data_IF_999065160053
#
_entry.id   IF_999065160053
#
_cell.length_a   1.000
_cell.length_b   1.000
_cell.length_c   1.000
_cell.angle_alpha   90.00
_cell.angle_beta   90.00
_cell.angle_gamma   90.00
#
_symmetry.space_group_name_H-M   'P 1'
#
loop_
_entity.id
_entity.type
_entity.pdbx_description
1 polymer ?
#
# COMPACT_ATOMS: atom_id res chain seq x y z
N UNK A 1 -13.80 -38.02 -12.32
CA UNK A 1 -13.75 -38.71 -13.46
C UNK A 1 -14.12 -39.94 -13.82
N UNK A 2 -15.43 -40.17 -14.31
CA UNK A 2 -16.06 -41.66 -14.94
C UNK A 2 -15.06 -42.34 -15.83
N UNK A 3 -15.41 -43.55 -16.04
CA UNK A 3 -15.15 -44.21 -16.92
C UNK A 3 -16.58 -43.32 -18.12
N UNK A 4 -17.54 -43.65 -18.44
CA UNK A 4 -18.77 -43.03 -19.30
C UNK A 4 -18.08 -41.54 -19.77
N UNK A 5 -17.53 -40.92 -18.60
CA UNK A 5 -16.97 -39.54 -19.14
C UNK A 5 -16.18 -39.90 -20.40
N UNK A 6 -15.32 -40.44 -20.47
CA UNK A 6 -13.50 -40.30 -20.91
C UNK A 6 -14.23 -41.04 -22.06
N UNK A 7 -14.92 -42.50 -22.14
CA UNK A 7 -15.90 -42.96 -23.48
C UNK A 7 -16.78 -42.25 -24.25
N UNK A 8 -17.09 -41.35 -23.66
CA UNK A 8 -18.15 -40.42 -24.54
C UNK A 8 -17.29 -38.61 -25.32
N UNK A 9 -15.92 -38.42 -24.15
CA UNK A 9 -15.16 -37.98 -25.16
C UNK A 9 -13.92 -38.31 -26.38
N UNK A 10 -14.00 -39.89 -26.21
CA UNK A 10 -13.14 -40.15 -26.85
C UNK A 10 -14.35 -41.12 -28.41
N UNK A 11 -15.50 -40.80 -28.30
CA UNK A 11 -16.58 -41.25 -28.77
C UNK A 11 -16.16 -41.21 -30.81
N UNK A 12 -15.55 -39.90 -30.71
CA UNK A 12 -15.41 -39.70 -32.42
C UNK A 12 -13.97 -40.73 -32.75
N UNK A 13 -13.40 -40.85 -32.12
CA UNK A 13 -12.29 -42.09 -32.32
C UNK A 13 -12.53 -43.29 -32.30
N UNK A 14 -13.55 -43.73 -31.18
CA UNK A 14 -14.07 -44.97 -31.56
C UNK A 14 -14.89 -44.91 -33.04
N UNK A 15 -15.88 -44.42 -33.18
CA UNK A 15 -16.36 -44.34 -34.26
C UNK A 15 -15.41 -44.54 -35.64
N UNK A 16 -13.99 -43.49 -35.58
CA UNK A 16 -13.36 -43.67 -36.54
C UNK A 16 -12.75 -45.36 -36.94
N UNK A 17 -12.05 -45.72 -36.03
CA UNK A 17 -11.59 -46.96 -35.67
C UNK A 17 -12.94 -48.18 -35.72
N UNK A 18 -13.96 -47.88 -35.85
CA UNK A 18 -14.86 -48.64 -36.17
C UNK A 18 -15.38 -48.86 -38.00
N UNK A 19 -15.34 -47.52 -38.31
CA UNK A 19 -15.28 -47.23 -39.74
C UNK A 19 -14.41 -48.25 -40.59
N UNK A 20 -12.82 -47.68 -40.10
CA UNK A 20 -11.72 -48.17 -40.28
C UNK A 20 -11.73 -50.18 -40.47
N UNK A 21 -11.96 -50.43 -39.29
CA UNK A 21 -11.72 -52.09 -39.04
C UNK A 21 -13.28 -52.42 -39.95
N UNK A 22 -14.45 -51.32 -40.48
CA UNK A 22 -15.59 -52.03 -41.46
C UNK A 22 -14.71 -52.10 -42.59
N UNK A 23 -14.20 -50.75 -43.10
CA UNK A 23 -13.68 -50.78 -44.34
C UNK A 23 -12.73 -51.84 -44.49
N UNK A 24 -11.50 -52.33 -43.42
CA UNK A 24 -10.49 -53.24 -43.62
C UNK A 24 -11.05 -54.66 -43.87
N UNK A 25 -11.95 -54.64 -42.98
CA UNK A 25 -13.00 -56.38 -43.31
C UNK A 25 -12.95 -56.18 -45.05
N UNK A 26 -14.10 -55.44 -45.43
CA UNK A 26 -14.38 -55.53 -46.61
C UNK A 26 -13.52 -55.76 -47.87
N UNK A 27 -12.58 -54.78 -47.50
CA UNK A 27 -11.27 -54.77 -48.21
C UNK A 27 -10.79 -56.27 -48.48
N UNK A 28 -10.27 -56.80 -47.05
CA UNK A 28 -9.69 -57.92 -46.98
C UNK A 28 -10.91 -59.41 -47.77
N UNK A 29 -12.24 -59.13 -47.61
CA UNK A 29 -12.90 -59.90 -48.18
C UNK A 29 -12.87 -60.50 -49.46
N UNK A 30 -12.89 -59.56 -50.11
CA UNK A 30 -12.98 -58.42 -51.49
C UNK A 30 -11.10 -59.24 -52.21
N UNK A 31 -10.29 -59.13 -51.59
CA UNK A 31 -9.06 -59.61 -52.01
C UNK A 31 -8.62 -61.00 -51.73
N UNK A 32 -9.96 -62.08 -51.53
CA UNK A 32 -9.87 -63.40 -51.32
C UNK A 32 -9.23 -63.75 -49.73
N UNK A 33 -9.04 -63.20 -48.92
CA UNK A 33 -8.68 -63.62 -47.88
C UNK A 33 -9.59 -64.71 -46.87
N UNK A 34 -8.81 -65.37 -45.68
CA UNK A 34 -10.20 -66.49 -45.86
C UNK A 34 -10.80 -65.39 -43.99
N UNK A 35 -11.81 -66.41 -43.74
CA UNK A 35 -12.53 -65.35 -42.82
C UNK A 35 -12.07 -65.73 -41.42
N UNK A 36 -11.35 -66.57 -41.12
CA UNK A 36 -10.93 -66.47 -39.77
C UNK A 36 -9.39 -65.99 -39.86
N UNK A 37 -9.05 -65.68 -40.94
CA UNK A 37 -7.64 -64.35 -40.68
C UNK A 37 -8.04 -63.35 -40.62
N UNK A 38 -9.14 -62.98 -41.27
CA UNK A 38 -9.53 -61.61 -41.44
C UNK A 38 -9.87 -61.25 -39.88
N UNK A 39 -10.87 -62.45 -38.95
CA UNK A 39 -11.36 -62.17 -37.66
C UNK A 39 -9.80 -62.15 -36.67
N UNK A 40 -9.02 -62.73 -37.19
CA UNK A 40 -7.84 -62.79 -36.18
C UNK A 40 -7.53 -60.90 -36.44
N UNK A 41 -7.62 -60.59 -37.21
CA UNK A 41 -6.61 -59.50 -37.98
C UNK A 41 -8.01 -57.85 -36.68
N UNK A 42 -8.75 -58.63 -37.09
CA UNK A 42 -10.05 -57.66 -36.23
C UNK A 42 -9.83 -57.42 -34.41
N UNK A 43 -9.79 -59.05 -34.00
CA UNK A 43 -9.80 -59.12 -32.68
C UNK A 43 -8.18 -58.43 -32.57
N UNK A 44 -7.03 -58.44 -33.07
CA UNK A 44 -5.89 -58.18 -32.45
C UNK A 44 -5.90 -56.46 -32.69
N UNK A 45 -6.23 -56.05 -33.34
CA UNK A 45 -6.69 -54.62 -33.68
C UNK A 45 -7.68 -53.87 -32.44
N UNK A 46 -8.67 -54.82 -32.38
CA UNK A 46 -9.45 -54.53 -30.90
C UNK A 46 -8.57 -54.92 -30.00
N UNK A 47 -8.28 -55.34 -29.27
CA UNK A 47 -6.88 -55.92 -28.67
C UNK A 47 -5.88 -54.83 -27.89
N UNK A 48 -5.37 -54.04 -29.42
CA UNK A 48 -4.60 -52.89 -29.29
C UNK A 48 -5.50 -52.16 -28.23
N UNK A 49 -6.54 -51.70 -29.23
CA UNK A 49 -7.37 -50.52 -29.00
C UNK A 49 -7.67 -50.00 -27.43
N UNK A 50 -8.37 -51.39 -26.91
CA UNK A 50 -8.52 -51.78 -26.16
C UNK A 50 -7.55 -51.36 -25.28
N UNK A 51 -6.69 -51.80 -24.98
CA UNK A 51 -5.37 -51.52 -24.32
C UNK A 51 -4.56 -49.92 -24.62
N UNK A 52 -4.82 -49.36 -25.40
CA UNK A 52 -4.04 -47.68 -25.35
C UNK A 52 -5.65 -47.13 -24.47
N UNK A 53 -6.88 -47.51 -24.58
CA UNK A 53 -7.69 -47.07 -23.97
C UNK A 53 -7.49 -47.13 -22.84
N UNK A 54 -7.68 -48.09 -22.13
CA UNK A 54 -7.05 -48.71 -21.08
C UNK A 54 -6.10 -47.49 -19.71
N UNK A 55 -4.54 -47.68 -21.18
CA UNK A 55 -3.59 -46.67 -20.34
C UNK A 55 -4.17 -45.13 -20.65
N UNK A 56 -4.93 -45.13 -21.38
CA UNK A 56 -5.09 -43.75 -21.59
C UNK A 56 -6.03 -43.29 -20.50
N UNK A 57 -6.78 -43.47 -20.03
CA UNK A 57 -7.76 -44.04 -19.42
C UNK A 57 -6.82 -44.00 -17.71
N UNK A 58 -6.00 -44.76 -17.13
CA UNK A 58 -5.36 -44.52 -16.11
C UNK A 58 -4.72 -43.57 -15.88
N UNK A 59 -3.68 -43.04 -17.05
CA UNK A 59 -3.17 -41.72 -17.00
C UNK A 59 -3.88 -40.32 -16.52
N UNK A 60 -5.11 -40.42 -17.26
CA UNK A 60 -5.86 -39.42 -16.88
C UNK A 60 -6.54 -39.38 -15.87
N UNK A 61 -7.12 -40.73 -15.30
CA UNK A 61 -7.40 -40.81 -13.73
C UNK A 61 -6.37 -40.21 -12.73
N UNK A 62 -5.20 -40.59 -13.24
CA UNK A 62 -4.31 -40.46 -12.03
C UNK A 62 -4.02 -38.98 -12.38
N UNK A 63 -3.97 -38.19 -13.16
CA UNK A 63 -3.84 -36.73 -13.32
C UNK A 63 -5.02 -36.08 -12.74
N UNK A 64 -6.02 -36.02 -12.91
CA UNK A 64 -7.07 -35.53 -12.14
C UNK A 64 -7.15 -35.91 -10.36
N UNK A 65 -6.91 -37.37 -10.13
CA UNK A 65 -6.87 -37.46 -8.59
C UNK A 65 -5.66 -36.59 -8.21
N UNK A 66 -4.10 -36.51 -8.48
CA UNK A 66 -3.30 -35.92 -7.91
C UNK A 66 -3.68 -34.51 -7.96
N UNK A 67 -4.44 -33.72 -9.23
CA UNK A 67 -4.88 -32.25 -9.01
C UNK A 67 -6.15 -31.83 -8.06
N UNK A 68 -6.74 -33.16 -7.71
CA UNK A 68 -7.88 -32.94 -6.77
C UNK A 68 -7.16 -33.02 -5.21
N UNK A 69 -6.31 -33.86 -5.17
CA UNK A 69 -5.28 -33.86 -3.63
C UNK A 69 -4.53 -32.64 -3.86
N UNK A 70 -4.38 -32.13 -4.51
CA UNK A 70 -3.57 -30.95 -4.41
C UNK A 70 -4.30 -29.28 -3.98
N UNK A 71 -5.73 -29.41 -4.51
CA UNK A 71 -6.65 -28.78 -4.23
C UNK A 71 -7.16 -28.53 -3.01
N UNK A 72 -7.54 -29.93 -2.26
CA UNK A 72 -7.84 -30.35 -1.08
C UNK A 72 -7.12 -29.97 -0.38
N UNK A 73 -5.67 -30.15 -0.18
CA UNK A 73 -4.43 -30.11 0.63
C UNK A 73 -4.07 -28.46 1.03
N UNK A 74 -4.38 -27.46 -0.38
CA UNK A 74 -4.05 -26.19 -0.60
C UNK A 74 -4.87 -25.18 0.29
N UNK A 75 -4.89 -24.42 1.35
CA UNK A 75 -5.27 -23.50 1.32
C UNK A 75 -5.23 -22.39 0.69
N UNK A 76 -4.38 -22.38 0.02
CA UNK A 76 -4.53 -20.89 -1.15
C UNK A 76 -4.79 -21.53 -2.45
N UNK A 77 -5.73 -21.98 -2.61
CA UNK A 77 -6.57 -22.66 -3.45
C UNK A 77 -6.03 -21.57 -5.30
N UNK A 78 -5.87 -20.39 -4.85
CA UNK A 78 -5.71 -19.64 -6.08
C UNK A 78 -3.75 -20.03 -6.65
N UNK A 79 -3.28 -21.20 -5.87
CA UNK A 79 -2.16 -21.15 -6.57
C UNK A 79 -2.08 -22.62 -6.77
N UNK A 80 -3.35 -23.11 -7.82
CA UNK A 80 -3.56 -24.31 -8.26
C UNK A 80 -2.87 -24.69 -9.73
N UNK A 81 -2.74 -23.42 -10.53
CA UNK A 81 -1.76 -23.42 -11.68
C UNK A 81 -0.66 -23.51 -11.37
N UNK A 82 -0.12 -23.18 -10.80
CA UNK A 82 1.46 -22.93 -10.01
C UNK A 82 1.84 -24.59 -9.76
N UNK A 83 1.07 -25.58 -9.12
CA UNK A 83 1.30 -26.37 -8.26
C UNK A 83 0.48 -27.91 -9.16
N UNK A 84 -0.18 -27.64 -9.95
CA UNK A 84 -0.66 -28.86 -11.28
C UNK A 84 0.86 -28.89 -11.41
N UNK A 85 0.62 -31.39 -11.47
CA UNK A 85 1.61 -31.54 -12.22
C UNK A 85 1.94 -31.57 -13.24
N UNK A 86 3.20 -31.77 -14.26
CA UNK A 86 3.51 -31.78 -15.26
C UNK A 86 2.40 -32.74 -16.46
N UNK A 87 1.85 -32.21 -17.53
CA UNK A 87 1.00 -33.21 -18.53
C UNK A 87 1.93 -33.54 -19.39
N UNK A 88 1.99 -34.61 -20.14
CA UNK A 88 2.38 -34.44 -21.81
C UNK A 88 1.22 -34.04 -22.78
N UNK A 89 0.02 -33.51 -22.40
CA UNK A 89 -0.96 -33.21 -23.34
C UNK A 89 -1.26 -32.03 -23.60
N UNK A 90 -1.10 -31.24 -24.35
CA UNK A 90 -1.35 -30.34 -25.11
C UNK A 90 -2.50 -29.23 -24.67
N UNK A 91 -3.44 -29.64 -24.48
CA UNK A 91 -4.36 -29.22 -23.87
C UNK A 91 -4.97 -28.87 -22.43
N UNK A 92 -4.08 -29.91 -21.62
CA UNK A 92 -3.67 -29.31 -20.18
C UNK A 92 -2.49 -28.28 -19.90
N UNK A 93 -1.56 -28.76 -20.60
CA UNK A 93 -0.45 -27.28 -20.93
C UNK A 93 -1.28 -26.36 -21.03
N UNK A 94 -1.95 -26.08 -22.01
CA UNK A 94 -2.53 -24.06 -22.48
C UNK A 94 -3.77 -24.39 -21.23
N UNK A 95 -4.58 -24.87 -20.34
CA UNK A 95 -5.17 -24.84 -19.53
C UNK A 95 -4.97 -24.13 -18.35
N UNK A 96 -3.66 -25.17 -18.40
CA UNK A 96 -2.73 -24.61 -16.84
C UNK A 96 -2.20 -23.40 -17.18
N UNK A 97 -1.83 -22.94 -18.40
CA UNK A 97 -1.30 -21.67 -18.57
C UNK A 97 -2.18 -20.62 -18.40
N UNK A 98 -3.22 -20.70 -18.93
CA UNK A 98 -4.43 -19.85 -18.83
C UNK A 98 -5.17 -19.73 -17.44
N UNK A 99 -4.96 -20.64 -17.01
CA UNK A 99 -4.65 -20.53 -15.28
C UNK A 99 -4.07 -19.65 -14.57
N UNK A 100 -3.09 -19.84 -14.64
CA UNK A 100 -1.51 -19.11 -14.24
C UNK A 100 -1.80 -17.35 -14.70
N UNK A 101 -2.44 -17.56 -16.22
CA UNK A 101 -2.27 -16.57 -16.26
C UNK A 101 -3.32 -15.32 -15.73
N UNK A 102 -4.58 -16.10 -15.06
CA UNK A 102 -5.62 -15.40 -14.58
C UNK A 102 -5.69 -15.44 -13.07
N UNK A 103 -4.55 -16.39 -12.61
CA UNK A 103 -4.29 -16.35 -11.16
C UNK A 103 -3.59 -15.43 -10.85
N UNK A 104 -2.47 -14.55 -11.49
CA UNK A 104 -1.52 -13.65 -11.46
C UNK A 104 -1.99 -12.77 -11.05
N UNK A 105 -2.92 -12.07 -11.74
CA UNK A 105 -3.49 -10.75 -11.02
C UNK A 105 -4.27 -10.64 -9.87
N UNK A 106 -4.71 -12.50 -9.38
CA UNK A 106 -5.80 -12.39 -8.06
C UNK A 106 -4.40 -12.22 -6.95
N UNK A 107 -3.24 -13.07 -7.56
CA UNK A 107 -1.96 -13.27 -6.51
C UNK A 107 -1.43 -11.99 -6.19
N UNK A 108 -1.21 -10.88 -7.00
CA UNK A 108 -1.07 -9.46 -7.02
C UNK A 108 -1.79 -9.13 -6.44
N UNK A 109 -2.93 -8.68 -6.28
CA UNK A 109 -3.84 -8.35 -5.65
C UNK A 109 -4.20 -8.51 -4.44
N UNK A 110 -3.68 -9.90 -4.11
CA UNK A 110 -3.58 -10.37 -2.89
C UNK A 110 -2.73 -9.79 -1.56
N UNK A 111 -1.26 -9.87 -2.60
CA UNK A 111 -0.16 -9.04 -1.83
C UNK A 111 -0.16 -7.70 -1.89
N UNK A 112 -0.37 -6.97 -2.57
CA UNK A 112 -0.97 -6.02 -2.15
C UNK A 112 -1.70 -5.33 -1.01
N UNK A 113 -2.85 -6.32 -0.86
CA UNK A 113 -3.90 -5.95 0.29
C UNK A 113 -3.14 -6.48 1.82
N UNK A 114 -2.43 -7.96 1.59
CA UNK A 114 -1.59 -8.19 2.50
C UNK A 114 -0.49 -6.94 3.25
N UNK A 115 0.81 -6.69 2.27
CA UNK A 115 1.27 -5.71 2.43
C UNK A 115 0.95 -4.28 2.84
N UNK A 116 -0.69 -3.76 1.94
CA UNK A 116 -1.49 -2.98 3.29
C UNK A 116 -1.95 -2.92 3.83
N UNK A 117 -1.90 -4.08 4.62
CA UNK A 117 -2.54 -4.98 5.78
C UNK A 117 -1.26 -4.77 7.01
N UNK A 118 -0.01 -5.43 6.74
CA UNK A 118 0.87 -4.99 7.25
C UNK A 118 1.39 -3.47 7.41
N UNK A 119 1.13 -2.72 6.77
CA UNK A 119 1.68 -1.55 6.72
C UNK A 119 0.71 -0.68 7.91
N UNK A 120 -0.53 -1.08 7.54
CA UNK A 120 -1.51 -0.71 8.44
C UNK A 120 -0.96 -1.20 9.86
N UNK A 121 -0.59 -2.36 10.38
CA UNK A 121 -0.78 -2.99 12.05
C UNK A 121 0.38 -2.19 12.56
N UNK A 122 1.55 -2.32 11.94
CA UNK A 122 2.99 -1.50 12.18
C UNK A 122 2.54 0.39 12.46
N UNK A 123 1.71 0.80 11.79
CA UNK A 123 1.84 2.07 12.02
C UNK A 123 0.85 2.05 13.49
N UNK A 124 -0.38 1.24 13.81
CA UNK A 124 -0.99 1.54 14.49
C UNK A 124 -0.39 0.96 15.81
N UNK A 125 0.70 0.28 15.26
CA UNK A 125 1.49 -0.58 16.46
C UNK A 125 2.79 1.02 17.07
N UNK A 126 3.16 2.05 16.68
CA UNK A 126 3.65 2.82 16.42
C UNK A 126 3.18 4.06 17.36
N UNK A 127 1.90 4.07 16.24
CA UNK A 127 1.36 5.38 17.08
C UNK A 127 0.99 4.84 18.32
N UNK A 128 0.63 4.10 18.84
CA UNK A 128 -0.19 3.69 19.97
C UNK A 128 1.44 4.03 20.89
N UNK A 129 2.30 3.72 20.92
CA UNK A 129 3.79 3.98 21.73
C UNK A 129 3.78 5.55 21.77
N UNK A 130 3.44 6.26 20.60
CA UNK A 130 3.16 7.60 20.77
C UNK A 130 2.39 8.11 21.66
N UNK A 131 1.13 8.05 21.50
CA UNK A 131 -0.11 8.53 22.20
C UNK A 131 0.40 7.81 24.13
N UNK A 132 0.74 6.92 24.09
CA UNK A 132 1.36 6.58 25.78
C UNK A 132 2.28 7.50 26.48
N UNK A 133 2.92 7.82 25.60
CA UNK A 133 4.45 8.48 26.01
C UNK A 133 3.26 9.80 27.16
N UNK A 134 2.56 10.57 26.27
CA UNK A 134 2.00 12.01 26.45
C UNK A 134 0.57 11.69 28.24
N UNK A 135 0.16 10.61 27.63
CA UNK A 135 -0.73 10.09 28.47
C UNK A 135 0.24 9.58 30.10
N UNK A 136 1.14 8.64 30.09
CA UNK A 136 1.84 8.55 30.93
C UNK A 136 2.36 9.89 31.59
N UNK A 137 2.67 11.13 30.99
CA UNK A 137 3.28 12.41 31.40
C UNK A 137 2.39 13.04 32.47
N UNK A 138 1.33 13.23 31.62
CA UNK A 138 -0.39 13.64 31.93
C UNK A 138 -0.81 13.10 33.27
N UNK A 139 -0.43 11.60 33.85
CA UNK A 139 -1.05 10.93 34.76
C UNK A 139 0.17 10.83 36.04
N UNK A 140 1.67 11.20 35.91
CA UNK A 140 2.49 11.64 36.58
C UNK A 140 2.71 12.82 37.50
N UNK A 141 2.43 14.13 36.03
CA UNK A 141 1.51 15.18 36.78
C UNK A 141 0.54 15.45 37.58
N UNK A 142 -0.77 14.53 37.50
CA UNK A 142 -1.81 14.62 38.12
C UNK A 142 -1.04 13.84 39.73
N UNK A 143 -0.06 13.11 39.84
CA UNK A 143 -0.11 11.86 40.89
C UNK A 143 0.98 13.26 41.26
N UNK A 144 1.90 14.21 41.10
CA UNK A 144 2.68 14.89 41.51
C UNK A 144 1.72 16.22 42.27
N UNK A 145 0.65 16.48 41.52
CA UNK A 145 0.24 17.26 41.79
C UNK A 145 -0.95 16.89 43.55
N UNK A 146 -1.07 16.17 43.33
CA UNK A 146 -1.97 15.40 44.54
C UNK A 146 -0.64 15.22 46.08
N UNK A 147 0.53 15.29 45.94
CA UNK A 147 1.24 15.31 46.70
C UNK A 147 1.99 16.50 47.58
N UNK A 148 1.46 17.60 47.29
CA UNK A 148 1.32 19.09 47.89
C UNK A 148 2.08 20.17 46.60
N UNK A 149 0.81 20.71 46.21
CA UNK A 149 1.54 21.82 45.22
C UNK A 149 1.51 22.80 46.49
N UNK A 150 2.73 24.04 46.22
CA UNK A 150 3.37 24.50 47.58
C UNK A 150 2.71 25.70 47.11
N UNK A 151 2.59 26.14 45.65
CA UNK A 151 3.10 27.79 44.89
C UNK A 151 2.04 27.67 43.87
N UNK A 152 1.00 28.86 43.45
CA UNK A 152 0.32 29.41 42.26
C UNK A 152 0.82 29.01 41.55
N UNK A 153 2.11 29.68 41.04
CA UNK A 153 2.75 29.43 40.01
C UNK A 153 3.26 28.00 39.68
N UNK A 154 3.88 26.86 40.58
CA UNK A 154 4.15 25.84 40.22
C UNK A 154 2.65 25.28 39.75
N UNK A 155 1.20 25.69 40.21
CA UNK A 155 0.00 25.05 39.72
C UNK A 155 0.05 25.34 38.13
N UNK A 156 0.22 26.59 37.45
CA UNK A 156 0.09 26.98 36.65
C UNK A 156 0.90 26.56 35.61
N UNK A 157 1.85 25.67 35.86
CA UNK A 157 2.93 25.29 34.65
C UNK A 157 2.78 23.93 34.69
N UNK A 158 2.37 23.41 35.46
CA UNK A 158 1.72 21.91 35.73
C UNK A 158 0.69 22.01 34.63
N UNK A 159 -0.59 22.53 34.95
CA UNK A 159 -1.36 22.95 33.46
C UNK A 159 -1.26 23.46 32.52
N UNK A 160 0.00 24.25 32.30
CA UNK A 160 0.40 24.39 31.01
C UNK A 160 1.03 23.33 30.16
N UNK A 161 1.64 22.16 31.27
CA UNK A 161 2.14 20.80 30.72
C UNK A 161 1.23 20.34 29.99
N UNK A 162 0.25 20.05 31.45
CA UNK A 162 -0.95 19.12 30.82
C UNK A 162 -1.55 19.31 29.72
N UNK A 163 -1.60 20.76 29.26
CA UNK A 163 -2.18 21.30 28.20
C UNK A 163 -1.29 21.14 27.15
N UNK A 164 -0.02 20.88 27.02
CA UNK A 164 0.67 20.45 25.79
C UNK A 164 0.74 19.60 25.60
N UNK A 165 0.81 18.22 26.83
CA UNK A 165 0.78 16.64 26.74
C UNK A 165 -0.84 16.33 25.74
N UNK A 166 -1.62 17.04 26.15
CA UNK A 166 -3.00 17.16 25.68
C UNK A 166 -2.87 17.18 24.38
N UNK A 167 -2.34 18.05 24.09
CA UNK A 167 -2.20 18.85 22.37
C UNK A 167 -1.38 17.61 21.58
N UNK A 168 -0.39 17.41 22.01
CA UNK A 168 0.50 15.84 21.33
C UNK A 168 -0.45 14.74 21.27
N UNK A 169 -1.81 14.40 22.03
CA UNK A 169 -2.45 13.55 21.59
C UNK A 169 -3.19 13.69 20.85
N UNK A 170 -3.95 14.96 20.82
CA UNK A 170 -4.40 15.84 19.45
C UNK A 170 -4.17 14.74 18.20
N UNK A 171 -2.98 15.67 17.99
CA UNK A 171 -2.03 15.55 16.85
C UNK A 171 -2.09 13.92 16.52
N UNK A 172 -1.71 13.14 17.20
CA UNK A 172 -1.56 11.84 16.83
C UNK A 172 -2.51 10.98 16.94
N UNK A 173 -3.96 11.18 17.28
CA UNK A 173 -5.22 11.30 16.95
C UNK A 173 -5.26 11.78 15.39
N UNK A 174 -5.58 13.10 15.24
CA UNK A 174 -5.64 13.25 13.78
C UNK A 174 -4.36 12.60 12.82
N UNK A 175 -3.44 12.42 13.22
CA UNK A 175 -2.28 11.67 12.16
C UNK A 175 -3.05 10.16 11.81
N UNK A 176 -3.58 9.65 12.61
CA UNK A 176 -4.05 8.43 12.67
C UNK A 176 -5.52 8.38 12.15
N UNK A 177 -6.48 8.87 12.21
CA UNK A 177 -7.77 9.81 11.42
C UNK A 177 -7.10 10.15 9.98
N UNK A 178 -5.87 10.77 9.96
CA UNK A 178 -5.79 10.96 8.47
C UNK A 178 -4.88 9.94 7.88
N UNK A 179 -4.14 8.67 8.46
CA UNK A 179 -3.33 7.83 7.94
C UNK A 179 -4.58 6.78 7.61
N UNK A 180 -5.61 6.92 8.51
CA UNK A 180 -6.89 5.27 7.99
C UNK A 180 -7.53 6.18 6.57
N UNK A 181 -7.79 7.43 6.93
CA UNK A 181 -8.30 8.19 5.77
C UNK A 181 -7.44 8.06 3.82
N UNK A 182 -6.32 8.13 4.18
CA UNK A 182 -5.34 8.24 3.19
C UNK A 182 -5.46 7.04 2.39
N UNK A 183 -6.18 5.83 2.39
CA UNK A 183 -6.17 4.93 1.65
C UNK A 183 -7.91 4.86 1.10
N UNK A 184 -8.67 5.36 1.14
CA UNK A 184 -10.27 5.21 1.16
C UNK A 184 -10.15 7.56 0.27
N UNK A 185 -9.72 8.00 -0.02
CA UNK A 185 -9.69 8.86 -0.26
C UNK A 185 -10.53 9.66 -1.59
N UNK A 186 -11.36 8.27 -2.21
CA UNK A 186 -12.22 9.48 -3.37
C UNK A 186 -13.38 9.48 -2.61
N UNK A 187 -13.57 9.51 -1.64
CA UNK A 187 -14.66 10.55 -1.26
C UNK A 187 -15.11 11.05 -0.11
N UNK A 188 -13.72 12.13 0.10
CA UNK A 188 -13.82 13.04 1.19
C UNK A 188 -12.76 14.29 1.33
N UNK A 189 -12.43 14.41 0.14
CA UNK A 189 -12.01 16.26 -0.11
C UNK A 189 -12.20 17.10 -1.08
N UNK A 190 -12.20 17.87 -0.16
CA UNK A 190 -12.99 19.27 -0.89
C UNK A 190 -12.32 20.01 -1.43
N UNK A 191 -11.68 19.82 -2.92
CA UNK A 191 -10.74 20.85 -3.42
C UNK A 191 -11.56 22.39 -3.48
N UNK A 192 -10.85 23.49 -3.06
CA UNK A 192 -11.30 24.59 -3.56
C UNK A 192 -10.34 25.68 -3.53
N UNK A 193 -10.55 27.12 -3.49
CA UNK A 193 -9.72 27.92 -3.83
C UNK A 193 -9.28 28.42 -2.33
N UNK A 194 -7.90 28.12 -1.62
CA UNK A 194 -7.49 28.02 -0.72
C UNK A 194 -7.11 29.25 -0.43
N UNK A 195 -6.83 30.25 0.46
CA UNK A 195 -6.02 31.44 0.57
C UNK A 195 -4.66 30.73 1.45
N UNK A 196 -3.50 30.74 0.69
CA UNK A 196 -2.08 30.27 1.97
C UNK A 196 -2.34 30.97 2.65
N UNK A 197 -2.06 32.43 3.02
CA UNK A 197 -2.01 33.13 4.29
C UNK A 197 -2.74 32.79 5.18
N UNK A 198 -3.69 32.81 4.88
CA UNK A 198 -5.18 32.28 5.92
C UNK A 198 -4.76 30.89 6.49
N UNK A 199 -4.60 29.92 5.87
CA UNK A 199 -3.81 28.89 5.99
C UNK A 199 -2.77 28.99 7.20
N UNK A 200 -1.96 29.49 6.49
CA UNK A 200 -0.41 29.72 7.40
C UNK A 200 -1.14 29.99 8.88
N UNK A 201 -1.27 31.28 8.86
CA UNK A 201 -1.70 31.89 9.87
C UNK A 201 -2.95 31.30 10.89
N UNK A 202 -3.72 30.41 10.44
CA UNK A 202 -4.67 29.88 11.19
C UNK A 202 -3.48 28.40 11.77
N UNK A 203 -2.85 28.42 11.26
CA UNK A 203 -1.66 27.08 12.09
C UNK A 203 -0.72 27.82 13.38
N UNK A 204 -0.30 28.69 12.77
CA UNK A 204 0.42 29.56 13.43
C UNK A 204 0.11 30.20 14.64
N UNK A 205 -1.44 30.06 14.86
CA UNK A 205 -2.27 30.68 15.92
C UNK A 205 -2.15 29.67 16.67
N UNK A 206 -2.25 28.43 16.21
CA UNK A 206 -3.21 26.90 16.78
C UNK A 206 -1.95 26.48 17.93
N UNK A 207 -1.01 27.00 17.24
CA UNK A 207 0.60 26.20 18.10
C UNK A 207 1.01 27.72 18.66
N UNK A 208 0.37 28.96 18.52
CA UNK A 208 1.40 29.82 19.50
C UNK A 208 2.06 29.75 21.29
N UNK A 209 1.58 28.68 21.66
CA UNK A 209 1.46 28.38 22.88
C UNK A 209 3.29 28.02 22.39
N UNK A 210 3.43 26.98 22.07
CA UNK A 210 4.61 26.01 21.38
C UNK A 210 5.58 26.93 20.74
N UNK A 211 5.23 27.45 19.82
CA UNK A 211 6.17 28.82 19.57
C UNK A 211 6.74 29.75 20.26
N UNK A 212 6.08 30.35 21.40
CA UNK A 212 6.15 31.40 22.19
C UNK A 212 7.08 30.50 23.31
N UNK A 213 6.41 29.54 23.78
CA UNK A 213 7.52 28.59 24.76
C UNK A 213 8.97 28.42 23.96
N UNK A 214 9.26 28.30 22.91
CA UNK A 214 10.25 27.82 21.87
C UNK A 214 11.06 29.26 21.93
N UNK A 215 10.56 30.35 21.89
CA UNK A 215 11.23 31.57 21.11
C UNK A 215 11.29 31.83 19.65
N UNK A 216 10.27 30.81 18.93
CA UNK A 216 10.01 31.01 17.31
C UNK A 216 9.81 32.24 17.13
N UNK A 217 10.26 32.86 15.90
CA UNK A 217 10.06 34.06 15.36
C UNK A 217 9.57 33.43 13.62
N UNK A 218 8.28 34.11 13.74
CA UNK A 218 7.32 33.42 12.52
C UNK A 218 7.67 34.88 10.90
N UNK A 219 8.06 34.71 9.99
CA UNK A 219 7.95 35.49 9.25
C UNK A 219 6.92 34.76 8.16
N UNK A 220 5.59 35.61 7.34
CA UNK A 220 5.07 35.49 6.87
C UNK A 220 4.80 35.76 5.65
N UNK A 221 4.79 35.75 4.50
CA UNK A 221 4.32 36.63 3.13
C UNK A 221 3.89 35.92 2.04
N UNK A 222 2.59 35.18 2.11
CA UNK A 222 1.90 34.55 1.14
C UNK A 222 0.53 35.11 0.44
N UNK A 223 1.11 35.57 -0.39
CA UNK A 223 0.18 36.71 -1.08
C UNK A 223 -1.01 35.67 -2.33
N UNK A 224 -0.67 34.51 -2.66
CA UNK A 224 -1.34 33.31 -3.45
C UNK A 224 -2.59 32.69 -2.78
N UNK A 225 -3.20 32.45 -4.03
CA UNK A 225 -4.11 31.15 -3.50
C UNK A 225 -3.72 30.16 -4.01
N UNK A 226 -4.55 28.92 -3.96
CA UNK A 226 -3.84 27.67 -4.61
C UNK A 226 -5.30 26.89 -4.22
N UNK A 227 -5.98 25.78 -5.51
CA UNK A 227 -6.64 24.99 -5.48
C UNK A 227 -6.35 23.55 -4.25
N UNK A 228 -6.38 23.68 -3.54
CA UNK A 228 -6.40 22.51 -2.29
C UNK A 228 -7.66 22.43 -1.46
N UNK A 229 -7.48 20.92 -0.83
CA UNK A 229 -8.15 20.77 0.57
C UNK A 229 -7.55 21.35 1.49
N UNK A 230 -8.11 22.26 1.67
CA UNK A 230 -7.80 23.54 3.15
C UNK A 230 -7.46 22.97 4.75
N UNK A 231 -8.38 21.77 4.84
CA UNK A 231 -8.02 20.69 5.74
C UNK A 231 -6.71 19.90 5.87
N UNK A 232 -6.20 19.75 4.55
CA UNK A 232 -5.11 18.76 4.80
C UNK A 232 -4.16 19.85 4.85
N UNK A 233 -3.75 20.90 4.08
CA UNK A 233 -2.83 21.80 4.24
C UNK A 233 -2.95 22.10 5.47
N UNK A 234 -3.34 22.67 6.60
CA UNK A 234 -3.43 22.92 7.46
C UNK A 234 -3.06 21.27 8.65
N UNK A 235 -2.97 20.64 8.09
CA UNK A 235 -2.52 19.00 9.15
C UNK A 235 -0.76 19.20 8.15
N UNK A 236 -0.72 19.40 6.95
CA UNK A 236 0.91 19.29 6.52
C UNK A 236 1.89 20.41 7.13
N UNK A 237 1.68 21.64 7.12
CA UNK A 237 1.73 22.72 7.80
C UNK A 237 1.78 22.25 9.52
N UNK A 238 0.96 22.04 10.12
CA UNK A 238 1.47 21.75 11.77
C UNK A 238 2.49 20.39 11.92
N UNK A 239 2.67 19.51 10.59
CA UNK A 239 3.73 18.60 10.88
C UNK A 239 5.03 19.53 10.26
N UNK A 240 4.87 20.23 9.64
CA UNK A 240 6.22 20.88 9.29
C UNK A 240 6.58 21.98 10.58
N UNK A 241 5.72 22.71 10.98
CA UNK A 241 5.62 23.71 12.21
C UNK A 241 6.78 22.24 13.67
N UNK A 242 5.64 21.84 13.90
CA UNK A 242 6.52 20.61 15.07
C UNK A 242 7.45 20.24 14.63
N UNK A 243 8.00 19.52 13.24
CA UNK A 243 9.11 19.40 13.43
C UNK A 243 10.68 20.34 13.34
N UNK A 244 10.15 21.37 12.72
CA UNK A 244 10.98 22.97 12.82
C UNK A 244 11.18 23.09 14.39
N UNK A 245 9.91 22.99 15.26
CA UNK A 245 10.68 23.58 16.34
C UNK A 245 10.89 22.10 17.43
N UNK A 246 10.80 21.17 16.89
CA UNK A 246 11.74 19.56 17.26
C UNK A 246 13.57 19.74 16.94
N UNK A 247 13.72 20.29 15.55
CA UNK A 247 14.64 20.27 15.08
C UNK A 247 15.77 21.81 14.90
N UNK A 248 15.02 22.92 15.69
CA UNK A 248 15.25 23.90 16.00
C UNK A 248 16.90 24.50 16.66
N UNK A 249 17.32 25.28 16.06
CA UNK A 249 17.89 26.52 16.43
C UNK A 249 18.07 26.58 18.01
N UNK A 250 18.61 28.03 18.43
CA UNK A 250 19.01 28.53 19.52
C UNK A 250 17.86 29.49 19.59
N UNK A 251 18.25 30.11 18.13
CA UNK A 251 17.26 31.68 18.02
C UNK A 251 16.23 30.99 16.75
N UNK A 252 15.08 30.29 16.65
CA UNK A 252 14.37 29.80 15.92
C UNK A 252 13.81 30.84 14.80
N UNK A 253 13.93 31.03 13.56
CA UNK A 253 13.14 31.53 12.94
C UNK A 253 12.55 31.02 11.65
N UNK A 254 11.11 30.93 11.43
CA UNK A 254 10.50 30.57 10.26
C UNK A 254 10.09 31.12 9.25
N UNK A 255 10.50 31.11 8.31
CA UNK A 255 10.19 32.04 6.99
C UNK A 255 9.15 30.87 6.29
N UNK A 256 7.83 31.79 5.74
CA UNK A 256 6.81 31.26 5.15
C UNK A 256 6.19 32.12 4.04
N UNK A 257 6.61 31.99 2.71
CA UNK A 257 6.27 32.32 1.74
C UNK A 257 5.57 31.57 0.36
N UNK A 258 5.03 32.80 -0.23
CA UNK A 258 4.62 31.68 -1.78
C UNK A 258 5.50 32.36 -3.13
N UNK A 259 5.91 31.56 -3.61
CA UNK A 259 6.19 31.77 -5.15
C UNK A 259 5.30 31.49 -6.24
N UNK A 260 5.08 32.11 -7.35
CA UNK A 260 4.74 31.99 -8.83
C UNK A 260 5.60 30.90 -9.75
N UNK A 261 4.99 29.86 -9.97
CA UNK A 261 5.98 29.18 -11.00
C UNK A 261 5.14 29.56 -12.52
N UNK A 262 5.69 28.84 -13.24
CA UNK A 262 5.15 28.73 -14.47
C UNK A 262 3.91 27.54 -14.77
N UNK A 263 3.96 26.20 -13.42
CA UNK A 263 3.57 25.17 -13.29
C UNK A 263 2.18 25.57 -12.27
N UNK A 264 1.81 26.43 -11.30
CA UNK A 264 1.05 26.64 -10.29
C UNK A 264 1.81 27.81 -9.08
N UNK A 265 1.60 27.67 -8.08
CA UNK A 265 2.36 28.30 -6.67
C UNK A 265 2.48 26.88 -6.57
N UNK A 266 3.89 27.93 -5.59
CA UNK A 266 4.65 27.05 -4.65
C UNK A 266 4.28 27.88 -2.74
N UNK A 267 4.37 27.16 -1.84
CA UNK A 267 4.14 27.26 -0.35
C UNK A 267 5.93 26.87 0.07
N UNK A 268 6.66 28.11 0.68
CA UNK A 268 7.97 27.59 0.66
C UNK A 268 7.93 27.80 2.46
N UNK A 269 8.57 26.89 3.14
CA UNK A 269 8.67 26.65 4.39
C UNK A 269 9.79 26.09 5.15
N UNK A 270 10.41 27.47 5.20
CA UNK A 270 11.98 27.43 5.51
C UNK A 270 12.36 27.64 7.22
N UNK A 271 13.24 26.80 7.69
CA UNK A 271 13.59 26.95 9.07
C UNK A 271 15.26 27.19 9.11
N UNK A 272 15.64 27.83 10.05
CA UNK A 272 17.18 28.17 10.31
C UNK A 272 17.48 26.82 11.26
N UNK A 273 17.10 25.61 11.81
CA UNK A 273 17.00 24.95 12.32
C UNK A 273 18.43 23.65 12.45
N UNK A 274 18.49 22.98 12.90
CA UNK A 274 20.11 21.92 12.29
C UNK A 274 20.13 21.77 11.55
N UNK A 275 19.17 21.67 10.63
CA UNK A 275 19.47 20.71 8.86
C UNK A 275 19.26 19.11 8.97
N UNK A 276 19.59 18.92 7.75
CA UNK A 276 19.67 17.48 7.41
C UNK A 276 20.59 17.07 6.72
N UNK A 277 21.73 16.10 7.14
CA UNK A 277 22.51 15.43 6.54
C UNK A 277 22.29 15.10 5.20
N UNK A 278 22.84 15.52 3.90
CA UNK A 278 23.12 14.49 2.81
C UNK A 278 23.10 13.60 2.63
N UNK A 279 23.22 12.42 3.51
CA UNK A 279 23.02 10.92 3.40
C UNK A 279 21.40 10.55 3.36
N UNK A 280 21.11 11.87 4.84
CA UNK A 280 19.54 11.53 5.00
C UNK A 280 18.55 11.93 3.64
N UNK A 281 18.74 13.02 3.63
CA UNK A 281 17.69 13.47 2.34
C UNK A 281 17.18 12.93 1.20
N UNK A 282 17.62 11.95 0.93
CA UNK A 282 17.08 11.16 0.10
C UNK A 282 15.70 10.00 0.95
N UNK A 283 15.57 10.48 1.95
CA UNK A 283 14.58 9.16 2.77
C UNK A 283 14.31 10.03 3.67
N UNK A 284 14.11 11.04 4.08
CA UNK A 284 13.43 12.11 5.05
C UNK A 284 11.52 11.97 5.23
N UNK A 285 11.54 11.34 3.71
CA UNK A 285 10.06 11.23 3.38
C UNK A 285 9.46 9.48 3.27
N UNK A 286 10.79 8.80 3.66
CA UNK A 286 10.24 7.29 4.05
C UNK A 286 9.55 6.93 5.59
N UNK A 287 8.54 5.66 5.15
CA UNK A 287 8.03 5.57 6.37
C UNK A 287 8.80 4.97 7.56
N UNK A 288 8.88 5.59 9.08
CA UNK A 288 9.36 5.49 10.09
C UNK A 288 10.82 6.02 10.03
N UNK A 289 11.21 6.63 8.89
CA UNK A 289 12.21 7.51 9.15
C UNK A 289 12.88 8.53 10.25
N UNK A 290 14.03 8.10 10.73
CA UNK A 290 13.99 9.12 11.80
C UNK A 290 15.56 9.07 11.56
N UNK A 291 16.15 10.26 11.08
CA UNK A 291 17.55 10.81 11.27
C UNK A 291 18.51 10.05 12.22
N UNK A 292 19.33 10.89 12.60
CA UNK A 292 20.33 10.72 13.89
C UNK A 292 20.24 11.47 14.66
N UNK A 293 20.08 12.80 14.32
CA UNK A 293 18.95 13.60 15.32
C UNK A 293 17.97 13.37 15.67
N UNK A 294 17.27 12.44 15.00
CA UNK A 294 15.84 12.16 15.97
C UNK A 294 16.14 10.62 16.54
N UNK A 295 17.52 9.93 17.04
CA UNK A 295 17.70 9.34 17.53
C UNK A 295 17.85 9.67 19.16
N UNK A 296 19.23 10.65 19.35
CA UNK A 296 19.44 11.47 20.04
C UNK A 296 18.01 12.36 21.13
N UNK A 297 17.03 12.70 20.67
CA UNK A 297 16.49 14.29 20.80
C UNK A 297 15.32 13.95 21.43
N UNK A 298 14.42 12.51 21.73
CA UNK A 298 13.31 11.90 21.71
C UNK A 298 12.88 11.10 20.64
N UNK A 299 12.77 9.78 20.80
CA UNK A 299 11.68 8.72 19.85
C UNK A 299 11.07 9.67 19.20
N UNK A 300 11.23 9.67 18.20
CA UNK A 300 10.29 9.54 16.72
C UNK A 300 9.97 8.98 16.17
N UNK A 301 8.49 8.70 15.67
CA UNK A 301 8.18 7.87 14.99
C UNK A 301 8.81 7.68 12.93
N UNK A 302 9.01 8.73 13.04
CA UNK A 302 9.26 9.08 11.55
C UNK A 302 8.02 9.22 10.54
N UNK A 303 7.08 9.08 11.17
CA UNK A 303 5.46 8.70 10.42
C UNK A 303 5.24 10.75 9.82
N UNK A 304 5.11 11.79 10.19
CA UNK A 304 4.80 12.99 10.55
C UNK A 304 4.96 13.42 8.12
N UNK A 305 6.29 13.77 8.12
CA UNK A 305 6.64 13.88 6.89
C UNK A 305 6.29 12.67 5.63
N UNK A 306 6.40 11.22 6.02
CA UNK A 306 6.27 10.31 5.30
C UNK A 306 4.41 10.87 5.44
N UNK A 307 2.97 11.04 6.19
CA UNK A 307 2.41 11.58 5.91
C UNK A 307 1.84 12.35 5.07
N UNK A 308 3.02 13.74 5.15
CA UNK A 308 2.52 14.72 4.21
C UNK A 308 2.94 14.39 2.85
N UNK A 309 4.29 13.79 2.65
CA UNK A 309 4.36 13.06 1.04
C UNK A 309 3.21 12.35 0.45
N UNK A 310 2.36 11.58 1.64
CA UNK A 310 1.02 10.58 1.07
C UNK A 310 -0.21 11.31 0.75
N UNK A 311 -0.39 12.60 1.24
CA UNK A 311 -1.34 13.59 1.50
C UNK A 311 -0.61 14.25 0.24
N UNK A 312 0.33 14.80 0.13
CA UNK A 312 0.66 15.71 -1.25
C UNK A 312 0.67 14.87 -2.06
N UNK A 313 1.05 14.34 -2.30
CA UNK A 313 0.60 12.81 -3.89
C UNK A 313 -0.91 12.70 -4.02
N UNK A 314 -1.30 12.61 -3.19
CA UNK A 314 -3.14 12.00 -2.88
C UNK A 314 -3.58 13.82 -3.78
N UNK A 315 -3.03 15.11 -3.11
CA UNK A 315 -3.64 16.23 -3.43
C UNK A 315 -3.11 16.83 -4.73
N UNK A 316 -2.08 15.85 -5.26
CA UNK A 316 -1.31 16.49 -6.39
C UNK A 316 -0.67 17.31 -6.45
N UNK A 317 -0.18 17.62 -5.55
CA UNK A 317 0.81 18.75 -4.66
C UNK A 317 2.23 17.60 -4.74
N UNK A 318 3.22 18.55 -5.19
CA UNK A 318 4.69 17.90 -4.91
C UNK A 318 5.32 18.48 -4.16
N UNK A 319 5.71 17.68 -2.75
CA UNK A 319 6.50 18.03 -2.30
C UNK A 319 7.73 17.48 -1.91
N UNK A 320 8.79 18.53 -1.99
CA UNK A 320 10.14 18.08 -1.86
C UNK A 320 11.34 19.04 -0.31
N UNK A 321 12.39 18.87 -0.50
CA UNK A 321 12.92 19.70 0.93
C UNK A 321 14.32 19.79 0.03
N UNK A 322 14.88 20.81 0.84
CA UNK A 322 16.13 21.59 0.27
C UNK A 322 16.76 21.80 1.74
N UNK A 323 18.49 21.05 2.04
CA UNK A 323 19.24 21.34 3.56
C UNK A 323 19.81 21.60 3.49
N UNK A 324 21.01 22.32 4.22
CA UNK A 324 21.77 22.07 4.29
C UNK A 324 22.16 21.89 5.89
N UNK A 325 22.73 21.12 6.17
CA UNK A 325 23.27 20.64 7.87
C UNK A 325 24.13 21.61 8.63
N UNK A 326 23.51 22.26 9.76
CA UNK A 326 24.09 23.55 10.53
C UNK A 326 23.39 24.92 9.93
N UNK A 327 22.68 24.78 9.28
CA UNK A 327 22.06 25.82 8.80
C UNK A 327 20.53 26.17 8.43
N UNK A 328 19.58 25.12 8.69
CA UNK A 328 18.22 24.95 8.45
C UNK A 328 17.80 23.86 7.43
N UNK A 329 16.67 23.83 7.27
CA UNK A 329 15.59 23.17 6.12
C UNK A 329 14.61 23.93 5.39
N UNK A 330 14.50 23.50 4.32
CA UNK A 330 13.81 24.42 3.38
C UNK A 330 12.54 23.08 2.65
N UNK A 331 11.38 23.38 2.85
CA UNK A 331 10.17 22.83 2.30
C UNK A 331 9.36 23.13 1.36
N UNK A 332 9.29 22.38 0.24
CA UNK A 332 8.74 23.16 -0.83
C UNK A 332 7.30 22.58 -1.08
N UNK A 333 6.09 23.18 -1.19
CA UNK A 333 4.73 22.39 -1.91
C UNK A 333 4.60 23.26 -2.73
N UNK A 334 4.34 22.66 -3.74
CA UNK A 334 3.81 22.99 -5.45
C UNK A 334 2.65 22.49 -6.16
N UNK A 335 2.09 23.20 -5.54
CA UNK A 335 0.27 23.22 -5.93
C UNK A 335 0.71 23.57 -7.42
N UNK A 336 -0.58 22.38 -8.61
CA UNK A 336 -0.44 22.52 -9.93
C UNK A 336 -1.46 23.83 -10.02
N UNK A 337 -1.36 24.21 -11.69
CA UNK A 337 -2.44 24.83 -12.03
C UNK A 337 -3.46 23.66 -11.83
N UNK A 338 -4.85 23.94 -11.57
CA UNK A 338 -6.02 23.29 -11.66
C UNK A 338 -6.97 23.43 -13.20
N UNK A 339 -6.37 22.44 -13.97
CA UNK A 339 -6.60 22.52 -15.51
C UNK A 339 -8.24 22.19 -15.37
N UNK A 340 -8.48 21.40 -14.03
CA UNK A 340 -10.16 21.24 -14.30
C UNK A 340 -10.89 22.21 -13.83
N UNK A 341 -10.81 23.19 -13.61
CA UNK A 341 -11.53 24.35 -13.55
C UNK A 341 -12.18 25.26 -14.12
N UNK A 342 -11.26 25.21 -15.35
CA UNK A 342 -11.65 26.29 -16.80
C UNK A 342 -12.63 25.44 -17.41
N UNK A 343 -13.34 24.70 -17.14
CA UNK A 343 -14.32 24.63 -18.31
C UNK A 343 -15.47 24.27 -17.37
N UNK A 344 -15.71 24.88 -16.51
CA UNK A 344 -17.40 24.85 -15.94
C UNK A 344 -18.19 26.90 -16.37
#
# INVERSE_FOLDING_TARGET
>A
MTICDFLKDKGLLLLLHLTCMAILAGFLKVTGYSGENTLLILIFWGLILLLWLLVAYLKRKRFFREAEEILEKTDQRYLLGELLPDSPILEDRLYRELIRKSNKSVIERIRKIEDAQKEYREYIESWIHEVKAPITGIALLGENGRKGIQTAEETRDIFRTICLENRKIENYVEMALYYARSNEVYKDYLIQETNLEEAVNEVLEQNRLLLIRNGVRAEVKCEDCAFTDKKWILFILNQLILNSVKYRSESPVFRIYTKKLTSGVALVFQDNGTGIPDEEMGRIFDKGFTGTNGRDHQRSTGMGLYLCKKLCTKLGIRIYAESVYGQGTTIFLEFPVSSYLTKL
#
